data_IF_259322782441
#
_entry.id   IF_259322782441
#
_cell.length_a   1.000
_cell.length_b   1.000
_cell.length_c   1.000
_cell.angle_alpha   90.00
_cell.angle_beta   90.00
_cell.angle_gamma   90.00
#
_symmetry.space_group_name_H-M   'P 1'
#
loop_
_entity.id
_entity.type
_entity.pdbx_description
1 polymer ?
#
# COMPACT_ATOMS: atom_id res chain seq x y z
N UNK A 1 18.04 -18.82 -26.20
CA UNK A 1 17.21 -19.41 -25.76
C UNK A 1 16.10 -18.08 -25.39
N UNK A 2 15.59 -18.60 -26.74
CA UNK A 2 14.44 -17.11 -27.72
C UNK A 2 13.33 -17.10 -26.74
N UNK A 3 12.31 -16.13 -25.84
CA UNK A 3 11.54 -16.28 -24.76
C UNK A 3 10.37 -16.46 -25.85
N UNK A 4 9.32 -17.65 -25.40
CA UNK A 4 8.58 -17.67 -26.20
C UNK A 4 7.42 -16.88 -26.11
N UNK A 5 6.24 -16.35 -26.77
CA UNK A 5 5.04 -15.88 -26.92
C UNK A 5 4.01 -15.22 -25.63
N UNK A 6 4.17 -16.65 -25.22
CA UNK A 6 3.06 -16.81 -23.82
C UNK A 6 4.17 -16.73 -22.69
N UNK A 7 5.22 -16.64 -22.55
CA UNK A 7 6.10 -15.57 -21.39
C UNK A 7 5.97 -14.06 -21.71
N UNK A 8 5.26 -13.46 -22.81
CA UNK A 8 4.98 -11.70 -22.54
C UNK A 8 3.62 -11.51 -22.21
N UNK A 9 2.79 -12.72 -21.92
CA UNK A 9 1.85 -12.49 -21.83
C UNK A 9 1.34 -12.12 -20.12
N UNK A 10 2.61 -12.77 -19.46
CA UNK A 10 2.32 -12.62 -17.72
C UNK A 10 3.21 -11.16 -17.72
N UNK A 11 3.60 -10.19 -18.36
CA UNK A 11 3.79 -8.75 -18.93
C UNK A 11 3.20 -7.84 -19.56
N UNK A 12 1.36 -8.26 -19.49
CA UNK A 12 0.37 -7.53 -19.72
C UNK A 12 0.86 -6.22 -18.30
N UNK A 13 1.37 -4.92 -19.15
CA UNK A 13 1.63 -3.49 -18.55
C UNK A 13 -0.17 -3.16 -17.92
N UNK A 14 -0.09 -2.62 -17.00
CA UNK A 14 -1.04 -1.90 -16.02
C UNK A 14 -1.41 -0.56 -16.97
N UNK A 15 -2.54 -0.88 -17.40
CA UNK A 15 -2.93 0.54 -18.12
C UNK A 15 -3.34 1.51 -17.26
N UNK A 16 -3.26 2.68 -17.54
CA UNK A 16 -3.48 3.67 -16.32
C UNK A 16 -4.20 4.94 -16.76
N UNK A 17 -5.04 5.47 -16.84
CA UNK A 17 -5.80 6.80 -17.22
C UNK A 17 -4.64 8.38 -16.55
N UNK A 18 -4.54 8.73 -17.08
CA UNK A 18 -3.88 10.31 -16.34
C UNK A 18 -4.43 11.23 -17.26
N UNK A 19 -4.66 12.26 -16.87
CA UNK A 19 -4.62 14.09 -17.84
C UNK A 19 -5.79 13.42 -19.23
N UNK A 20 -6.59 12.38 -19.42
CA UNK A 20 -7.37 12.05 -20.09
C UNK A 20 -6.32 11.40 -21.18
N UNK A 21 -5.12 11.03 -21.16
CA UNK A 21 -4.24 9.94 -21.67
C UNK A 21 -3.88 8.30 -20.80
N UNK A 22 -3.83 7.60 -21.99
CA UNK A 22 -3.22 6.02 -21.79
C UNK A 22 -1.91 6.04 -21.25
N UNK A 23 -1.34 5.40 -20.09
CA UNK A 23 -0.33 5.30 -19.53
C UNK A 23 -0.33 3.60 -19.58
N UNK A 24 0.52 3.15 -20.48
CA UNK A 24 1.32 1.64 -20.09
C UNK A 24 2.52 1.78 -18.56
N UNK A 25 1.69 1.43 -17.09
CA UNK A 25 3.16 0.63 -16.69
C UNK A 25 3.83 -0.77 -16.56
N UNK A 26 4.78 -0.51 -16.57
CA UNK A 26 5.41 -2.19 -16.92
C UNK A 26 5.37 -2.21 -15.32
N UNK A 27 5.15 -4.19 -14.91
CA UNK A 27 5.27 -4.68 -13.82
C UNK A 27 6.25 -4.58 -13.60
N UNK A 28 7.07 -4.12 -12.07
CA UNK A 28 7.82 -4.32 -11.23
C UNK A 28 8.53 -5.86 -11.44
N UNK A 29 9.86 -5.88 -11.58
CA UNK A 29 10.58 -7.33 -11.81
C UNK A 29 10.63 -8.12 -9.73
N UNK A 30 10.98 -8.77 -9.86
CA UNK A 30 10.50 -9.16 -8.53
C UNK A 30 11.35 -8.84 -7.57
N UNK A 31 12.88 -8.40 -7.47
CA UNK A 31 13.46 -7.99 -6.75
C UNK A 31 12.66 -6.60 -6.37
N UNK A 32 12.59 -5.40 -7.33
CA UNK A 32 12.15 -4.12 -6.95
C UNK A 32 10.77 -3.93 -6.38
N UNK A 33 9.94 -5.14 -6.78
CA UNK A 33 8.53 -5.65 -6.23
C UNK A 33 8.63 -5.80 -5.49
N UNK A 34 9.81 -6.36 -4.32
CA UNK A 34 9.88 -6.65 -3.25
C UNK A 34 10.36 -5.76 -2.39
N UNK A 35 11.32 -4.74 -2.72
CA UNK A 35 11.39 -3.92 -1.92
C UNK A 35 10.67 -2.58 -1.82
N UNK A 36 9.91 -2.67 -2.94
CA UNK A 36 8.39 -1.79 -3.35
C UNK A 36 7.58 -1.87 -2.07
N UNK A 37 6.96 -3.34 -2.29
CA UNK A 37 6.12 -3.88 -1.18
C UNK A 37 6.62 -3.77 0.60
N UNK A 38 7.60 -3.59 0.97
CA UNK A 38 8.67 -3.42 1.84
C UNK A 38 8.31 -1.84 2.18
N UNK A 39 8.40 -0.95 1.45
CA UNK A 39 8.12 0.36 1.29
C UNK A 39 6.87 0.73 1.66
N UNK A 40 5.59 0.35 1.20
CA UNK A 40 4.29 0.34 1.18
C UNK A 40 3.74 -0.82 2.49
N UNK A 41 4.35 -1.54 2.87
CA UNK A 41 4.04 -2.13 3.96
C UNK A 41 4.54 -0.93 5.56
N UNK A 42 5.79 -0.63 5.40
CA UNK A 42 6.47 0.49 6.72
C UNK A 42 5.60 1.81 6.49
N UNK A 43 5.17 2.24 5.37
CA UNK A 43 4.16 3.44 5.51
C UNK A 43 2.81 2.83 6.12
N UNK A 44 2.15 1.73 5.93
CA UNK A 44 0.73 1.07 6.34
C UNK A 44 1.31 0.88 8.06
N UNK A 45 2.18 0.28 8.19
CA UNK A 45 2.21 0.15 9.57
C UNK A 45 2.66 1.19 10.69
N UNK A 46 3.50 2.21 10.32
CA UNK A 46 3.84 3.51 10.73
C UNK A 46 2.16 4.65 11.06
N UNK A 47 1.17 3.92 9.76
CA UNK A 47 -0.17 4.69 9.92
C UNK A 47 -0.90 4.06 10.68
N UNK A 48 -0.94 2.35 11.19
CA UNK A 48 -1.57 2.17 12.80
C UNK A 48 -1.21 2.60 13.48
N UNK A 49 -0.46 3.33 14.31
CA UNK A 49 -0.33 4.10 15.51
C UNK A 49 -1.58 4.70 15.91
N UNK A 50 -1.99 4.27 17.05
CA UNK A 50 -3.36 4.58 17.40
C UNK A 50 -4.00 6.02 17.76
N UNK A 51 -5.16 6.02 17.73
CA UNK A 51 -5.62 7.54 18.45
C UNK A 51 -5.11 7.55 19.87
N UNK A 52 -5.21 8.88 20.16
CA UNK A 52 -4.40 10.04 21.49
C UNK A 52 -5.49 9.29 22.65
N UNK A 53 -6.66 8.70 22.56
CA UNK A 53 -7.74 8.32 23.97
C UNK A 53 -6.51 7.20 24.54
N UNK A 54 -6.33 5.95 23.85
CA UNK A 54 -5.48 4.88 24.67
C UNK A 54 -4.13 5.56 25.33
N UNK A 55 -3.44 6.38 25.12
CA UNK A 55 -2.45 7.02 25.22
C UNK A 55 -2.65 7.45 27.01
N UNK A 56 -3.71 7.93 27.40
CA UNK A 56 -4.09 8.35 28.52
C UNK A 56 -4.54 7.13 29.48
N UNK A 57 -4.82 6.22 29.21
CA UNK A 57 -5.24 4.98 30.04
C UNK A 57 -3.69 4.07 30.13
N UNK A 58 -2.72 3.98 29.19
CA UNK A 58 -2.20 3.11 29.40
C UNK A 58 -0.91 4.31 30.46
N UNK A 59 -0.85 5.81 30.25
CA UNK A 59 -0.16 6.36 31.02
C UNK A 59 -0.58 6.11 32.73
N UNK A 60 -1.98 6.05 32.50
CA UNK A 60 -2.31 5.75 33.89
C UNK A 60 -2.46 4.55 34.80
N UNK A 61 -2.54 3.26 33.94
CA UNK A 61 -2.16 1.88 34.52
C UNK A 61 -0.50 1.82 34.24
N UNK A 62 0.59 2.84 33.60
CA UNK A 62 1.92 2.57 33.71
C UNK A 62 2.40 3.20 35.09
N UNK A 63 1.54 4.37 35.34
CA UNK A 63 1.48 5.12 37.13
C UNK A 63 1.29 4.03 38.06
N UNK A 64 -0.15 3.44 37.75
CA UNK A 64 -0.52 2.52 39.02
C UNK A 64 0.69 1.01 39.09
N UNK A 65 0.60 1.04 38.27
CA UNK A 65 1.91 -0.68 38.33
C UNK A 65 3.51 -0.13 38.41
N UNK A 66 3.93 1.64 38.71
CA UNK A 66 5.06 2.01 39.25
C UNK A 66 6.21 1.93 38.09
N UNK A 67 5.68 1.50 36.78
CA UNK A 67 6.24 1.59 35.34
C UNK A 67 6.97 2.75 35.27
N UNK A 68 8.46 3.49 35.71
CA UNK A 68 8.95 4.54 35.47
C UNK A 68 9.50 4.55 35.03
N UNK A 69 9.60 5.60 33.90
CA UNK A 69 10.99 5.19 32.32
C UNK A 69 11.35 4.33 31.60
N UNK A 70 10.61 3.38 31.44
CA UNK A 70 10.87 3.46 30.27
C UNK A 70 10.62 3.03 28.73
N UNK A 71 11.30 3.81 27.96
CA UNK A 71 10.97 4.20 26.59
C UNK A 71 9.93 2.99 25.80
N UNK A 72 9.02 3.33 25.94
CA UNK A 72 8.16 2.33 25.33
C UNK A 72 8.36 2.21 24.01
N UNK A 73 8.78 1.57 23.13
CA UNK A 73 9.21 1.49 21.55
C UNK A 73 8.01 0.84 21.58
N UNK A 74 6.68 1.95 21.32
CA UNK A 74 5.49 1.53 21.77
C UNK A 74 5.57 0.87 20.19
N UNK A 75 5.87 -0.84 19.70
CA UNK A 75 5.03 -1.44 18.56
C UNK A 75 4.00 -1.32 19.32
N UNK A 76 2.58 -1.64 18.96
CA UNK A 76 1.19 -1.53 19.46
C UNK A 76 0.34 -0.52 18.76
N UNK A 77 -0.31 -0.63 17.61
CA UNK A 77 -1.03 -1.89 17.78
C UNK A 77 -1.41 -2.38 16.10
N UNK A 78 -2.09 -3.75 15.77
CA UNK A 78 -2.78 -4.13 15.06
C UNK A 78 -1.31 -4.46 13.86
N UNK A 79 -0.90 -5.32 13.74
CA UNK A 79 -0.27 -5.68 12.56
C UNK A 79 -1.72 -5.69 11.31
N UNK A 80 -1.12 -4.33 10.60
CA UNK A 80 -1.71 -4.46 9.17
C UNK A 80 -0.58 -5.18 8.40
N UNK A 81 -0.25 -6.53 8.94
CA UNK A 81 0.30 -7.51 7.97
C UNK A 81 -0.63 -7.82 6.80
N UNK A 82 -0.03 -8.21 5.28
CA UNK A 82 -0.37 -8.72 4.21
C UNK A 82 -1.95 -10.29 4.79
N UNK A 83 -1.68 -10.24 5.76
CA UNK A 83 -2.57 -11.57 6.30
C UNK A 83 -3.84 -11.36 6.68
N UNK A 84 -3.95 -9.70 7.41
CA UNK A 84 -5.43 -9.20 7.40
C UNK A 84 -6.16 -8.42 6.34
N UNK A 85 -6.59 -8.66 5.31
CA UNK A 85 -7.07 -8.07 4.13
C UNK A 85 -8.22 -7.18 4.59
N UNK A 86 -8.86 -7.15 5.55
CA UNK A 86 -9.69 -6.18 6.22
C UNK A 86 -8.44 -5.01 6.95
N UNK A 87 -8.24 -5.34 7.64
CA UNK A 87 -7.06 -4.32 8.32
C UNK A 87 -6.22 -3.65 7.20
N UNK A 88 -5.67 -4.61 6.16
CA UNK A 88 -4.89 -3.97 4.96
C UNK A 88 -5.73 -3.24 4.08
N UNK A 89 -6.88 -3.05 3.73
CA UNK A 89 -8.14 -2.54 2.59
C UNK A 89 -7.97 -1.61 3.75
N UNK A 90 -8.51 -1.33 5.49
CA UNK A 90 -8.92 -0.03 5.59
C UNK A 90 -7.51 1.35 5.76
N UNK A 91 -6.48 0.07 5.65
CA UNK A 91 -5.13 1.25 5.66
C UNK A 91 -4.77 1.74 4.72
N UNK A 92 -5.11 0.78 3.67
CA UNK A 92 -5.09 1.63 2.42
C UNK A 92 -6.06 2.94 1.90
N UNK A 93 -7.11 2.45 2.43
CA UNK A 93 -8.24 3.48 2.50
C UNK A 93 -7.64 4.91 2.96
N UNK A 94 -7.30 4.63 4.09
CA UNK A 94 -6.75 5.32 5.34
C UNK A 94 -5.21 6.03 4.41
N UNK A 95 -4.73 5.67 3.92
CA UNK A 95 -3.29 6.11 3.19
C UNK A 95 -3.79 7.27 2.00
N UNK A 96 -4.77 6.62 1.26
CA UNK A 96 -5.27 7.45 -0.10
C UNK A 96 -5.93 8.10 0.50
N UNK A 97 -6.25 8.78 1.44
CA UNK A 97 -7.29 9.84 1.50
C UNK A 97 -5.92 11.08 2.93
N UNK A 98 -5.29 10.40 3.31
CA UNK A 98 -4.37 11.23 4.53
C UNK A 98 -2.91 11.26 4.16
N UNK A 99 -2.84 11.10 3.22
CA UNK A 99 -1.35 10.62 2.47
C UNK A 99 -1.31 10.66 1.24
N UNK A 100 -1.92 11.77 0.39
CA UNK A 100 -1.75 12.12 -0.39
C UNK A 100 -0.32 11.57 -1.71
N UNK A 101 0.63 12.82 -1.38
CA UNK A 101 2.02 13.01 -1.14
C UNK A 101 2.79 11.75 -1.55
N UNK A 102 2.35 10.71 -0.34
CA UNK A 102 3.37 9.56 -0.22
C UNK A 102 2.82 8.15 -0.97
N UNK A 103 0.88 8.33 -1.61
CA UNK A 103 0.79 7.80 -2.42
C UNK A 103 1.35 7.77 -4.10
N UNK A 104 1.02 9.25 -4.06
CA UNK A 104 1.95 9.85 -5.15
C UNK A 104 3.84 9.75 -5.53
N UNK A 105 4.46 9.63 -4.62
CA UNK A 105 5.85 9.29 -4.47
C UNK A 105 5.94 7.29 -4.43
N UNK A 106 4.73 6.70 -3.93
CA UNK A 106 4.75 5.41 -3.89
C UNK A 106 4.39 5.20 -5.34
N UNK A 107 3.27 5.66 -5.75
CA UNK A 107 3.01 5.53 -7.46
C UNK A 107 4.22 5.46 -8.69
N UNK A 108 5.07 6.65 -8.32
CA UNK A 108 6.28 6.85 -9.11
C UNK A 108 7.23 6.25 -9.24
N UNK A 109 7.85 5.49 -7.69
CA UNK A 109 8.56 4.51 -7.53
C UNK A 109 8.33 3.65 -8.27
N UNK A 110 6.97 3.36 -8.28
CA UNK A 110 6.79 1.65 -9.23
C UNK A 110 6.98 2.30 -10.66
N UNK A 111 6.35 2.78 -11.07
CA UNK A 111 5.82 3.40 -12.28
C UNK A 111 7.88 4.49 -12.82
N UNK A 112 8.67 4.06 -12.41
CA UNK A 112 9.73 4.82 -12.39
C UNK A 112 10.06 5.71 -14.33
N UNK A 113 9.44 4.62 -15.09
CA UNK A 113 9.48 4.96 -16.59
C UNK A 113 8.52 6.33 -16.96
N UNK A 114 7.82 6.66 -15.97
CA UNK A 114 6.57 7.86 -16.65
C UNK A 114 7.37 9.06 -15.75
N UNK A 115 7.22 10.57 -16.84
CA UNK A 115 7.87 11.51 -15.99
C UNK A 115 6.83 12.31 -15.42
N UNK A 116 7.08 11.91 -14.26
CA UNK A 116 6.66 12.87 -13.09
C UNK A 116 5.95 14.13 -13.25
N UNK A 117 7.15 14.94 -13.52
CA UNK A 117 6.61 16.42 -13.59
C UNK A 117 5.33 16.82 -14.71
N UNK A 118 5.79 16.37 -16.36
CA UNK A 118 4.35 16.29 -16.66
C UNK A 118 2.90 15.46 -16.13
N UNK A 119 3.06 14.31 -15.37
CA UNK A 119 1.69 13.61 -15.07
C UNK A 119 1.28 14.32 -14.29
N UNK A 120 2.14 15.11 -13.08
CA UNK A 120 1.32 15.64 -11.81
C UNK A 120 0.73 17.36 -12.42
N UNK A 121 1.76 17.98 -13.86
CA UNK A 121 0.88 18.95 -14.49
C UNK A 121 -0.60 19.16 -14.81
N UNK A 122 -1.10 17.31 -14.93
CA UNK A 122 -2.01 17.49 -15.95
C UNK A 122 -3.00 15.84 -15.12
N UNK A 123 -2.63 15.42 -14.21
CA UNK A 123 -3.18 14.42 -13.87
C UNK A 123 -3.75 14.81 -12.84
N UNK A 124 -4.98 14.60 -12.33
CA UNK A 124 -5.65 14.80 -10.89
C UNK A 124 -5.19 13.66 -10.03
N UNK A 125 -5.34 13.94 -8.63
CA UNK A 125 -5.22 13.27 -7.58
C UNK A 125 -5.95 12.04 -7.06
N UNK A 126 -7.08 12.26 -8.02
CA UNK A 126 -8.16 10.84 -8.23
C UNK A 126 -8.03 10.01 -9.13
N UNK A 127 -7.57 10.49 -10.17
CA UNK A 127 -6.63 9.67 -11.11
C UNK A 127 -5.39 8.92 -10.54
N UNK A 128 -4.80 9.35 -10.00
CA UNK A 128 -3.52 8.86 -9.19
C UNK A 128 -4.06 7.79 -8.01
N UNK A 129 -4.66 8.16 -7.37
CA UNK A 129 -5.16 6.97 -6.43
C UNK A 129 -5.86 6.04 -7.42
N UNK A 130 -6.58 6.07 -8.27
CA UNK A 130 -7.10 5.18 -8.93
C UNK A 130 -5.87 3.84 -10.09
N UNK A 131 -4.69 4.89 -10.51
CA UNK A 131 -3.65 4.25 -10.94
C UNK A 131 -2.81 3.39 -10.20
N UNK A 132 -2.92 4.50 -8.61
CA UNK A 132 -1.84 3.30 -7.71
C UNK A 132 -2.87 2.03 -6.77
N UNK A 133 -4.02 2.12 -7.15
CA UNK A 133 -5.03 1.06 -6.78
C UNK A 133 -4.96 -0.19 -7.88
N UNK A 134 -4.92 0.09 -9.17
CA UNK A 134 -4.85 -0.99 -9.51
C UNK A 134 -3.33 -1.06 -9.97
N UNK A 135 -1.78 -0.20 -9.21
CA UNK A 135 -0.74 -1.18 -9.06
C UNK A 135 -0.45 -1.82 -7.94
N UNK A 136 -1.08 -1.43 -6.80
CA UNK A 136 -1.32 -2.31 -5.56
C UNK A 136 -2.10 -3.36 -5.91
N UNK A 137 -2.75 -3.97 -6.89
CA UNK A 137 -3.75 -5.18 -7.05
C UNK A 137 -2.53 -6.22 -7.86
N UNK A 138 -1.59 -5.51 -8.76
CA UNK A 138 -0.69 -6.09 -9.92
C UNK A 138 0.33 -6.68 -8.57
N UNK A 139 0.88 -5.96 -7.51
CA UNK A 139 1.39 -5.85 -6.53
C UNK A 139 1.64 -6.65 -4.95
N UNK A 140 -0.21 -6.47 -5.22
CA UNK A 140 -0.54 -8.02 -3.54
C UNK A 140 -1.39 -8.67 -4.06
N UNK A 141 -1.16 -9.62 -4.88
CA UNK A 141 -2.08 -10.06 -5.35
C UNK A 141 -2.72 -11.55 -4.21
N UNK A 142 -2.46 -11.55 -2.99
CA UNK A 142 -2.39 -12.52 -2.15
C UNK A 142 -3.71 -11.74 -1.07
N UNK A 143 -3.46 -10.20 -1.03
CA UNK A 143 -4.31 -9.78 -0.22
C UNK A 143 -5.57 -9.31 -0.71
N UNK A 144 -5.84 -9.71 -2.19
CA UNK A 144 -6.87 -9.69 -3.33
C UNK A 144 -7.69 -11.38 -2.99
N UNK A 145 -7.22 -12.31 -2.77
CA UNK A 145 -7.01 -13.74 -2.81
C UNK A 145 -8.13 -14.01 -1.91
N UNK A 146 -7.87 -13.15 -0.32
CA UNK A 146 -8.58 -14.12 0.55
C UNK A 146 -9.76 -13.07 0.84
N UNK A 147 -10.41 -11.93 -0.10
CA UNK A 147 -11.52 -11.54 -0.61
C UNK A 147 -12.00 -12.42 -1.08
N UNK A 148 -11.81 -12.82 -2.13
CA UNK A 148 -12.65 -13.94 -2.70
C UNK A 148 -12.68 -15.39 -2.31
N UNK A 149 -11.64 -16.03 -1.21
CA UNK A 149 -11.71 -17.30 -0.49
C UNK A 149 -12.76 -17.05 0.76
N UNK A 150 -12.98 -15.84 1.82
CA UNK A 150 -13.74 -15.82 2.26
C UNK A 150 -15.36 -15.94 1.75
N UNK A 151 -15.47 -15.21 0.59
CA UNK A 151 -16.90 -15.34 0.05
C UNK A 151 -17.38 -16.86 -0.63
N UNK A 152 -16.42 -17.59 -0.83
CA UNK A 152 -16.44 -19.03 -0.69
C UNK A 152 -16.61 -19.61 -0.01
N UNK A 153 -16.29 -19.30 1.26
CA UNK A 153 -16.57 -20.14 2.62
C UNK A 153 -17.73 -20.15 3.38
N UNK A 154 -18.26 -18.87 2.81
CA UNK A 154 -19.12 -18.61 3.63
C UNK A 154 -20.54 -18.68 2.79
N UNK A 155 -20.41 -20.01 1.79
CA UNK A 155 -21.43 -20.55 0.56
C UNK A 155 -21.28 -21.53 1.23
#
# INVERSE_FOLDING_TARGET
>A
MERSEEEKVGQLGIIVKLGGAEYKVAPLVIRDARNWRLKVANVLCDLSVQPPETRRWFRFIGWLVGLKGKKQNTRGFTNATTDDPEAFDKALKYLLVTMQDTVIDLFFEYAKDLNRKEIEAIATEEQIGEAFSRIVEVGFPLAQSHSMLKQRLLQ
#
